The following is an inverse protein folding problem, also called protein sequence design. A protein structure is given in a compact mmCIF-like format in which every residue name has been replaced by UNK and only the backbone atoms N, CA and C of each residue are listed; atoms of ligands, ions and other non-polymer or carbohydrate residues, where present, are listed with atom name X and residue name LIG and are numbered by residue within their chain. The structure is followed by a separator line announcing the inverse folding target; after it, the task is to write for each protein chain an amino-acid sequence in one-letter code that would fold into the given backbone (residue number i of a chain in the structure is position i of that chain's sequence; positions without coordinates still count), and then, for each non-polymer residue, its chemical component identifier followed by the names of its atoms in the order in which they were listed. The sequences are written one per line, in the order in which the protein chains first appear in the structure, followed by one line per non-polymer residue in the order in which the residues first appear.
data_IF_168694801615
#
_entry.id   IF_168694801615
#
_cell.length_a   1.000
_cell.length_b   1.000
_cell.length_c   1.000
_cell.angle_alpha   90.00
_cell.angle_beta   90.00
_cell.angle_gamma   90.00
#
_symmetry.space_group_name_H-M   'P 1'
#
loop_
_entity.id
_entity.type
_entity.pdbx_description
1 polymer ?
#
# COMPACT_ATOMS: atom_id res chain seq x y z
N UNK A 1 35.53 -33.33 24.25
CA UNK A 1 34.38 -32.24 25.04
C UNK A 1 33.85 -31.43 24.25
N UNK A 2 32.71 -31.95 23.67
CA UNK A 2 31.95 -30.45 23.25
C UNK A 2 31.37 -29.79 24.19
N UNK A 3 31.64 -29.05 25.00
CA UNK A 3 30.62 -28.23 25.65
C UNK A 3 30.05 -27.44 24.96
N UNK A 4 28.33 -27.86 24.73
CA UNK A 4 27.63 -27.16 23.89
C UNK A 4 27.05 -25.70 24.73
N UNK A 5 27.62 -24.36 24.49
CA UNK A 5 27.33 -23.19 25.31
C UNK A 5 26.22 -22.89 25.08
N UNK A 6 24.76 -23.83 24.93
CA UNK A 6 23.21 -23.28 24.82
C UNK A 6 22.53 -23.22 25.82
N UNK A 7 23.04 -23.60 27.54
CA UNK A 7 22.29 -23.66 28.18
C UNK A 7 22.23 -22.55 29.68
N UNK A 8 23.00 -21.21 29.03
CA UNK A 8 22.94 -20.19 30.09
C UNK A 8 22.07 -19.06 29.38
N UNK A 9 20.93 -19.07 28.58
CA UNK A 9 20.42 -17.85 28.63
C UNK A 9 19.04 -18.03 29.07
N UNK A 10 18.41 -17.51 29.91
CA UNK A 10 17.25 -17.43 30.37
C UNK A 10 15.95 -16.99 29.34
N UNK A 11 14.93 -17.53 29.50
CA UNK A 11 13.57 -17.67 28.67
C UNK A 11 13.49 -15.92 27.97
N UNK A 12 13.71 -15.37 28.95
CA UNK A 12 13.54 -13.67 29.35
C UNK A 12 15.08 -12.97 28.37
N UNK A 13 15.99 -13.68 28.28
CA UNK A 13 17.36 -12.99 27.70
C UNK A 13 17.45 -13.82 26.15
N UNK A 14 16.97 -14.85 26.28
CA UNK A 14 16.82 -15.48 24.49
C UNK A 14 15.32 -14.43 23.95
N UNK A 15 14.35 -13.94 24.29
CA UNK A 15 13.16 -13.11 24.14
C UNK A 15 13.99 -12.23 23.87
N UNK A 16 14.83 -11.02 24.60
CA UNK A 16 15.31 -9.77 24.46
C UNK A 16 16.45 -9.72 23.13
N UNK A 17 16.96 -10.98 23.05
CA UNK A 17 18.09 -11.10 21.91
C UNK A 17 17.17 -11.13 20.39
N UNK A 18 16.15 -11.93 20.27
CA UNK A 18 15.46 -12.17 19.55
C UNK A 18 14.74 -10.60 18.94
N UNK A 19 13.87 -10.14 20.08
CA UNK A 19 13.39 -9.02 19.86
C UNK A 19 14.28 -7.37 18.82
N UNK A 20 15.88 -7.53 19.61
CA UNK A 20 16.84 -6.76 18.95
C UNK A 20 17.02 -7.15 17.73
N UNK A 21 17.22 -8.69 17.39
CA UNK A 21 17.58 -8.87 16.09
C UNK A 21 16.42 -8.33 15.12
N UNK A 22 15.17 -8.65 15.59
CA UNK A 22 13.94 -8.91 14.74
C UNK A 22 14.21 -7.10 14.44
N UNK A 23 14.14 -6.02 15.45
CA UNK A 23 14.09 -4.59 15.10
C UNK A 23 15.33 -4.48 13.77
N UNK A 24 16.58 -4.52 14.14
CA UNK A 24 17.67 -4.36 13.47
C UNK A 24 17.32 -4.67 12.10
N UNK A 25 17.26 -5.99 11.68
CA UNK A 25 16.47 -6.18 10.39
C UNK A 25 15.41 -5.14 9.86
N UNK A 26 14.68 -5.49 10.31
CA UNK A 26 13.42 -4.69 10.11
C UNK A 26 13.78 -3.07 9.85
N UNK A 27 14.59 -2.75 10.55
CA UNK A 27 15.20 -0.82 10.43
C UNK A 27 16.02 -1.26 8.97
N UNK A 28 16.46 -2.00 8.71
CA UNK A 28 17.76 -2.62 7.49
C UNK A 28 16.70 -2.85 6.55
N UNK A 29 15.54 -3.12 6.74
CA UNK A 29 14.61 -3.74 5.17
C UNK A 29 14.39 -2.35 5.19
N UNK A 30 13.56 -1.88 6.09
CA UNK A 30 12.67 -0.55 5.75
C UNK A 30 14.07 0.49 5.12
N UNK A 31 14.90 0.53 5.57
CA UNK A 31 15.91 1.82 5.05
C UNK A 31 16.73 1.17 3.39
N UNK A 32 16.49 -0.20 3.08
CA UNK A 32 16.62 -0.55 1.90
C UNK A 32 15.44 0.08 1.31
N UNK A 33 14.26 -0.30 1.40
CA UNK A 33 12.89 -0.09 1.06
C UNK A 33 12.63 1.35 0.54
N UNK A 34 12.71 1.84 1.40
CA UNK A 34 12.26 3.68 1.38
C UNK A 34 13.37 4.21 1.19
N UNK A 35 15.06 4.54 1.46
CA UNK A 35 15.93 5.08 1.22
C UNK A 35 16.26 4.70 -0.33
N UNK A 36 15.79 3.90 -1.14
CA UNK A 36 16.00 3.20 -2.42
C UNK A 36 15.61 4.11 -3.88
N UNK A 37 16.44 3.90 -4.84
CA UNK A 37 16.29 4.57 -6.20
C UNK A 37 14.69 4.65 -6.84
N UNK A 38 14.29 3.08 -6.64
CA UNK A 38 12.93 2.73 -6.68
C UNK A 38 11.42 3.44 -6.18
N UNK A 39 11.91 3.65 -4.54
CA UNK A 39 10.90 4.63 -3.85
C UNK A 39 10.71 5.62 -4.72
N UNK A 40 12.00 6.21 -4.80
CA UNK A 40 11.42 7.83 -5.57
C UNK A 40 10.76 7.33 -7.19
N UNK A 41 11.27 6.98 -7.50
CA UNK A 41 10.72 6.33 -8.78
C UNK A 41 9.39 6.61 -8.83
N UNK A 42 9.01 5.18 -8.06
CA UNK A 42 7.55 4.62 -7.47
C UNK A 42 6.63 6.08 -7.68
N UNK A 43 7.37 6.99 -6.47
CA UNK A 43 6.56 8.11 -5.70
C UNK A 43 6.23 9.54 -7.26
N UNK A 44 7.33 9.41 -7.86
CA UNK A 44 7.34 10.25 -8.70
C UNK A 44 6.75 9.76 -10.05
N UNK A 45 6.52 8.30 -10.25
CA UNK A 45 5.89 7.64 -11.54
C UNK A 45 4.09 7.40 -11.21
N UNK A 46 3.66 7.26 -10.22
CA UNK A 46 2.72 7.55 -9.93
C UNK A 46 1.76 9.01 -9.76
N UNK A 47 2.59 9.71 -9.54
CA UNK A 47 2.26 11.67 -9.08
C UNK A 47 2.15 11.70 -10.96
N UNK A 48 3.25 11.45 -11.89
CA UNK A 48 3.25 11.47 -13.05
C UNK A 48 1.98 10.75 -13.88
N UNK A 49 2.08 9.67 -13.59
CA UNK A 49 0.78 8.80 -13.87
C UNK A 49 -0.65 9.52 -13.97
N UNK A 50 -0.96 9.56 -12.63
CA UNK A 50 -1.63 10.79 -11.84
C UNK A 50 -2.05 12.14 -13.09
N UNK A 51 -0.79 12.65 -13.02
CA UNK A 51 -1.38 13.67 -14.06
C UNK A 51 -1.49 13.76 -15.81
N UNK A 52 -0.61 12.73 -15.88
CA UNK A 52 -0.54 12.18 -17.82
C UNK A 52 -2.13 11.97 -18.00
N UNK A 53 -2.81 11.10 -17.17
CA UNK A 53 -4.20 10.48 -16.86
C UNK A 53 -5.04 11.17 -17.34
N UNK A 54 -4.85 12.43 -16.07
CA UNK A 54 -6.21 13.82 -15.80
C UNK A 54 -6.21 14.48 -16.69
N UNK A 55 -4.95 14.92 -17.25
CA UNK A 55 -4.30 15.80 -18.50
C UNK A 55 -6.04 16.71 -19.21
N UNK A 56 -6.24 15.38 -19.93
CA UNK A 56 -7.61 16.27 -20.52
C UNK A 56 -8.59 16.55 -19.71
N UNK A 57 -8.97 16.03 -18.68
CA UNK A 57 -10.03 16.30 -17.42
C UNK A 57 -9.55 18.08 -17.20
N UNK A 58 -7.98 18.17 -16.74
CA UNK A 58 -7.60 19.49 -15.95
C UNK A 58 -7.83 20.25 -17.23
N UNK A 59 -8.35 20.12 -18.14
CA UNK A 59 -7.71 21.01 -19.44
C UNK A 59 -9.52 21.71 -19.10
N UNK A 60 -10.33 20.97 -18.90
CA UNK A 60 -11.78 21.70 -18.48
C UNK A 60 -11.80 21.99 -17.66
N UNK A 61 -11.42 22.21 -16.39
CA UNK A 61 -11.20 22.69 -15.23
C UNK A 61 -11.82 23.88 -15.36
N UNK A 62 -12.56 24.84 -14.14
CA UNK A 62 -11.99 26.41 -14.17
C UNK A 62 -11.65 26.59 -13.01
N UNK A 63 -11.12 27.49 -12.76
CA UNK A 63 -10.28 28.24 -11.41
C UNK A 63 -11.09 28.55 -10.10
N UNK A 64 -12.00 27.79 -10.39
CA UNK A 64 -13.36 28.10 -9.12
C UNK A 64 -13.59 26.46 -8.96
N UNK A 65 -13.45 25.73 -9.51
CA UNK A 65 -13.42 23.90 -9.02
C UNK A 65 -12.54 23.82 -7.65
N UNK A 66 -12.94 23.18 -7.06
CA UNK A 66 -12.15 22.74 -5.90
C UNK A 66 -11.35 21.53 -5.65
N UNK A 67 -10.55 21.32 -5.14
CA UNK A 67 -9.44 19.98 -4.78
C UNK A 67 -10.72 18.65 -4.92
N UNK A 68 -11.57 18.78 -4.02
CA UNK A 68 -12.50 17.68 -3.65
C UNK A 68 -12.96 17.26 -4.97
N UNK A 69 -13.18 17.98 -6.10
CA UNK A 69 -13.73 18.14 -7.21
C UNK A 69 -12.83 17.47 -8.36
N UNK A 70 -11.97 17.74 -8.30
CA UNK A 70 -10.56 17.61 -8.99
C UNK A 70 -10.17 16.18 -8.71
N UNK A 71 -10.09 16.30 -7.20
CA UNK A 71 -9.43 14.86 -6.45
C UNK A 71 -10.54 13.66 -6.69
N UNK A 72 -11.93 14.14 -6.50
CA UNK A 72 -13.08 12.62 -6.69
C UNK A 72 -12.60 12.76 -8.90
N UNK A 73 -12.63 13.52 -9.43
CA UNK A 73 -12.36 12.89 -10.57
C UNK A 73 -11.32 12.17 -11.06
N UNK A 74 -10.21 12.57 -10.56
CA UNK A 74 -9.23 11.61 -10.27
C UNK A 74 -9.65 9.91 -10.53
N UNK A 75 -10.12 10.07 -8.93
CA UNK A 75 -10.13 8.99 -8.32
C UNK A 75 -11.37 7.70 -9.41
N UNK A 76 -12.04 8.34 -10.36
CA UNK A 76 -12.72 7.97 -11.16
C UNK A 76 -12.07 7.23 -12.49
N UNK A 77 -10.96 8.14 -12.95
CA UNK A 77 -9.62 7.82 -14.38
C UNK A 77 -9.96 6.15 -14.52
N UNK A 78 -9.86 5.76 -15.77
CA UNK A 78 -9.38 4.26 -15.52
C UNK A 78 -8.11 3.87 -15.33
N UNK A 79 -6.97 4.62 -15.11
CA UNK A 79 -5.65 4.07 -15.33
C UNK A 79 -5.64 4.48 -13.52
N UNK A 80 -6.37 4.33 -12.71
CA UNK A 80 -6.64 4.52 -11.06
C UNK A 80 -5.73 3.47 -10.65
N UNK A 81 -6.07 1.94 -11.18
CA UNK A 81 -4.83 0.87 -11.09
C UNK A 81 -3.45 1.12 -10.69
N UNK A 82 -3.29 1.49 -11.27
CA UNK A 82 -1.62 2.08 -11.41
C UNK A 82 -1.17 2.14 -10.23
N UNK A 83 -2.09 2.79 -8.91
CA UNK A 83 -1.48 3.17 -7.74
C UNK A 83 -1.05 1.63 -7.01
N UNK A 84 -2.01 0.53 -7.60
CA UNK A 84 -1.33 -0.88 -7.11
C UNK A 84 0.03 -1.17 -7.57
N UNK A 85 0.37 -0.87 -8.54
CA UNK A 85 1.55 -1.21 -9.38
C UNK A 85 2.91 -0.41 -8.83
N UNK A 86 3.12 0.62 -8.60
CA UNK A 86 3.88 1.67 -8.21
C UNK A 86 4.33 1.55 -6.82
N UNK A 87 3.15 1.45 -5.91
CA UNK A 87 3.28 0.61 -4.54
C UNK A 87 3.95 -0.41 -4.36
N UNK A 88 3.67 -1.82 -4.95
CA UNK A 88 4.94 -2.93 -5.48
C UNK A 88 6.28 -2.62 -5.71
N UNK A 89 6.64 -1.52 -6.54
CA UNK A 89 7.81 -1.68 -6.66
C UNK A 89 8.83 -1.63 -5.63
N UNK A 90 9.11 -0.88 -4.26
CA UNK A 90 9.63 -0.79 -3.63
C UNK A 90 10.28 -2.38 -2.72
N UNK A 91 9.30 -2.81 -2.23
CA UNK A 91 9.05 -3.75 -1.55
C UNK A 91 8.96 -5.62 -2.40
N UNK A 92 8.10 -5.24 -3.18
CA UNK A 92 7.95 -7.05 -4.12
C UNK A 92 8.97 -7.14 -5.13
N UNK A 93 9.53 -5.91 -6.16
CA UNK A 93 10.66 -6.04 -6.76
C UNK A 93 12.09 -6.33 -6.52
N UNK A 94 12.31 -5.78 -5.04
CA UNK A 94 13.78 -6.26 -4.32
C UNK A 94 13.62 -7.69 -4.03
N UNK A 95 12.66 -8.17 -3.60
CA UNK A 95 12.32 -9.53 -2.83
C UNK A 95 13.07 -10.36 -4.44
N UNK A 96 12.37 -9.75 -5.13
CA UNK A 96 12.85 -10.81 -6.56
C UNK A 96 14.48 -10.85 -7.11
N UNK A 97 14.90 -9.67 -6.75
CA UNK A 97 16.03 -9.35 -6.98
C UNK A 97 16.76 -9.67 -6.17
N UNK A 98 16.30 -9.88 -4.59
CA UNK A 98 17.51 -10.63 -3.62
C UNK A 98 17.64 -12.01 -4.13
N UNK A 99 16.50 -13.22 -4.66
CA UNK A 99 16.25 -13.95 -5.40
C UNK A 99 17.31 -14.30 -6.48
N UNK A 100 17.76 -13.80 -7.23
CA UNK A 100 18.41 -13.82 -8.03
C UNK A 100 19.74 -14.04 -7.80
N UNK A 101 20.01 -12.87 -6.84
CA UNK A 101 21.64 -12.45 -6.75
C UNK A 101 22.15 -13.39 -5.66
N UNK A 102 20.82 -14.54 -5.26
CA UNK A 102 21.33 -15.26 -4.00
C UNK A 102 21.28 -14.50 -3.07
N UNK A 103 21.05 -13.34 -2.38
CA UNK A 103 21.30 -12.34 -1.38
C UNK A 103 20.60 -13.26 -0.07
N UNK A 104 19.59 -14.14 -0.36
CA UNK A 104 18.79 -14.38 0.85
C UNK A 104 19.46 -15.67 1.34
N UNK A 105 19.94 -16.23 0.81
CA UNK A 105 21.10 -16.99 1.58
C UNK A 105 21.72 -16.58 2.76
N UNK A 106 22.82 -15.25 2.51
CA UNK A 106 23.53 -14.90 3.48
C UNK A 106 22.82 -14.06 4.46
N UNK A 107 21.37 -13.34 3.66
CA UNK A 107 20.43 -12.82 5.06
C UNK A 107 19.59 -13.75 5.98
N UNK A 108 19.17 -14.94 5.22
CA UNK A 108 19.19 -16.15 6.40
C UNK A 108 19.60 -16.83 6.91
N UNK A 109 20.90 -16.45 6.99
CA UNK A 109 21.91 -17.58 8.13
C UNK A 109 21.87 -16.46 8.92
N UNK A 110 21.91 -15.06 8.84
CA UNK A 110 21.98 -14.10 10.55
C UNK A 110 20.79 -14.11 11.26
N UNK A 111 19.91 -14.21 10.70
CA UNK A 111 18.65 -14.14 11.67
C UNK A 111 17.60 -15.76 11.20
N UNK A 112 16.71 -15.98 12.40
CA UNK A 112 15.63 -16.52 11.77
C UNK A 112 14.91 -16.47 10.27
N UNK A 113 14.57 -17.95 9.83
CA UNK A 113 13.28 -17.67 8.57
C UNK A 113 12.65 -16.95 8.57
N UNK A 114 12.08 -17.06 10.06
CA UNK A 114 10.54 -16.58 10.44
C UNK A 114 10.75 -15.26 10.37
N UNK A 115 11.89 -14.65 10.81
CA UNK A 115 11.98 -12.92 11.46
C UNK A 115 12.55 -12.29 10.09
N UNK A 116 13.14 -12.89 9.10
CA UNK A 116 13.17 -12.57 7.90
C UNK A 116 11.89 -12.60 7.22
N UNK A 117 11.03 -13.45 6.76
CA UNK A 117 9.70 -13.12 6.07
C UNK A 117 8.98 -12.36 6.92
N UNK A 118 8.72 -11.92 8.26
CA UNK A 118 7.76 -11.08 8.63
C UNK A 118 8.60 -9.53 8.30
N UNK A 119 9.70 -9.40 8.41
CA UNK A 119 10.74 -7.76 8.41
C UNK A 119 10.67 -7.61 7.21
N UNK A 120 10.68 -8.56 6.01
CA UNK A 120 10.58 -8.25 4.57
C UNK A 120 8.82 -8.00 4.61
N UNK A 121 8.04 -8.71 4.91
CA UNK A 121 6.93 -8.38 4.54
C UNK A 121 6.35 -6.81 4.90
N UNK A 122 6.03 -6.70 6.68
CA UNK A 122 6.18 -5.15 7.32
C UNK A 122 6.94 -4.52 6.08
N UNK A 123 8.46 -4.42 5.89
CA UNK A 123 8.87 -3.48 5.49
C UNK A 123 8.21 -2.94 3.38
N UNK A 124 7.49 -4.28 3.18
CA UNK A 124 6.75 -4.52 1.74
C UNK A 124 5.88 -3.01 1.46
N UNK A 125 4.97 -3.46 3.16
CA UNK A 125 3.51 -3.01 3.56
C UNK A 125 3.71 -1.47 3.79
N UNK A 126 4.72 -0.77 4.62
CA UNK A 126 5.18 -0.31 4.83
C UNK A 126 5.93 1.04 3.25
N UNK A 127 6.26 0.60 2.90
CA UNK A 127 7.10 1.08 1.51
C UNK A 127 5.85 1.19 0.50
N UNK A 128 4.77 0.37 0.05
CA UNK A 128 3.81 0.57 -0.31
C UNK A 128 2.67 1.59 0.02
N UNK A 129 2.48 1.71 1.37
CA UNK A 129 1.75 2.26 2.30
C UNK A 129 2.54 4.14 1.82
N UNK A 130 3.66 4.39 1.86
CA UNK A 130 4.49 5.49 1.93
C UNK A 130 4.54 6.10 0.48
N UNK A 131 4.37 5.31 -0.37
CA UNK A 131 4.15 5.79 -1.97
C UNK A 131 2.86 6.18 -2.49
N UNK A 132 2.24 5.56 -1.69
CA UNK A 132 0.78 6.18 -2.30
C UNK A 132 0.37 7.37 -1.82
N UNK A 133 0.90 7.40 -0.08
CA UNK A 133 0.75 8.55 0.84
C UNK A 133 1.67 10.06 0.20
N UNK A 134 2.76 9.70 0.34
CA UNK A 134 3.65 10.90 -0.55
C UNK A 134 3.04 11.16 -1.84
N UNK A 135 2.65 10.71 -2.86
CA UNK A 135 2.36 10.62 -4.14
C UNK A 135 1.19 11.66 -4.17
N UNK A 136 0.34 10.99 -3.30
CA UNK A 136 -1.05 11.43 -3.09
C UNK A 136 -1.34 12.89 -2.80
N UNK A 137 -0.11 13.39 -1.51
CA UNK A 137 -0.07 14.59 -1.12
C UNK A 137 0.70 15.52 -1.91
N UNK A 138 1.54 15.08 -2.52
CA UNK A 138 1.97 15.65 -3.78
C UNK A 138 1.00 16.00 -5.08
N UNK A 139 0.41 15.38 -5.23
CA UNK A 139 -0.41 15.28 -6.27
C UNK A 139 -1.78 16.46 -5.89
N UNK A 140 -2.12 16.76 -4.33
CA UNK A 140 -2.71 17.96 -3.87
C UNK A 140 -1.99 19.21 -3.81
N UNK A 141 -0.86 19.06 -3.46
CA UNK A 141 0.23 20.03 -3.50
C UNK A 141 0.29 20.78 -4.53
N UNK A 142 0.26 19.98 -5.76
CA UNK A 142 0.46 20.79 -6.86
C UNK A 142 -0.29 21.19 -7.71
N UNK A 143 -1.68 20.72 -7.72
CA UNK A 143 -2.81 21.29 -7.55
C UNK A 143 -3.31 22.61 -6.71
N UNK A 144 -2.96 22.90 -5.50
CA UNK A 144 -3.04 23.52 -4.73
C UNK A 144 -2.21 24.86 -5.38
N UNK A 145 -1.09 24.94 -5.57
CA UNK A 145 -0.16 25.77 -6.21
C UNK A 145 -0.21 25.94 -8.06
N UNK A 146 -1.32 25.44 -8.20
CA UNK A 146 -1.59 25.69 -9.47
C UNK A 146 -3.19 27.13 -9.26
N UNK A 147 -3.68 27.24 -7.86
CA UNK A 147 -4.69 28.06 -7.62
C UNK A 147 -6.08 27.25 -7.13
N UNK A 148 -5.98 26.28 -7.24
CA UNK A 148 -7.39 25.86 -6.91
C UNK A 148 -8.14 25.69 -5.52
N UNK A 149 -8.65 26.31 -5.25
CA UNK A 149 -9.14 26.35 -3.84
C UNK A 149 -9.53 25.14 -3.59
N UNK A 150 -9.54 24.61 -1.37
CA UNK A 150 -9.69 23.88 -1.05
C UNK A 150 -11.08 23.01 -0.89
N UNK A 151 -11.66 23.83 -0.54
CA UNK A 151 -13.46 23.56 -1.19
C UNK A 151 -13.82 25.02 -1.65
N UNK A 152 -14.90 25.13 -2.67
CA UNK A 152 -15.57 26.59 -3.16
C UNK A 152 -17.00 25.76 -2.77
N UNK A 153 -17.86 26.78 -1.67
CA UNK A 153 -18.71 26.43 -1.72
C UNK A 153 -20.44 27.05 -2.15
N UNK A 154 -19.85 28.08 -3.21
CA UNK A 154 -20.17 29.06 -3.90
C UNK A 154 -20.89 28.14 -5.22
N UNK A 155 -19.71 27.26 -6.23
CA UNK A 155 -20.17 26.37 -6.70
C UNK A 155 -21.65 25.66 -6.85
N UNK A 156 -22.02 25.25 -6.02
CA UNK A 156 -22.99 24.08 -5.89
C UNK A 156 -22.56 22.93 -6.22
N UNK A 157 -21.47 22.66 -6.91
CA UNK A 157 -21.15 20.96 -7.41
C UNK A 157 -20.27 20.53 -5.87
N UNK A 158 -21.42 19.50 -5.74
CA UNK A 158 -20.99 18.50 -4.62
C UNK A 158 -20.83 17.34 -5.14
N UNK A 159 -19.41 16.75 -5.26
CA UNK A 159 -19.72 14.92 -5.41
C UNK A 159 -20.05 14.51 -3.60
N UNK A 160 -20.67 13.24 -3.84
CA UNK A 160 -21.00 12.48 -2.92
C UNK A 160 -19.86 11.80 -2.05
N UNK A 161 -19.18 12.24 -0.95
CA UNK A 161 -18.33 11.67 -0.28
C UNK A 161 -18.54 10.51 0.70
N UNK A 162 -19.92 9.93 0.68
CA UNK A 162 -20.36 9.38 1.51
C UNK A 162 -20.30 9.06 3.20
N UNK A 163 -19.59 8.82 3.51
CA UNK A 163 -19.59 8.78 5.17
C UNK A 163 -18.46 10.09 5.61
N UNK A 164 -17.78 10.36 4.52
CA UNK A 164 -17.01 11.77 4.77
C UNK A 164 -17.63 13.45 4.22
N UNK A 165 -18.70 13.11 4.31
CA UNK A 165 -19.37 14.46 3.54
C UNK A 165 -19.99 15.56 4.36
N UNK A 166 -19.86 15.60 5.85
CA UNK A 166 -19.27 16.31 7.24
C UNK A 166 -18.12 17.30 6.92
N UNK A 167 -17.11 16.40 6.99
CA UNK A 167 -15.34 16.40 7.12
C UNK A 167 -15.01 17.51 5.49
N UNK A 168 -15.43 16.79 4.66
CA UNK A 168 -14.83 17.07 3.45
C UNK A 168 -15.92 18.77 2.91
N UNK A 169 -16.82 18.94 3.57
CA UNK A 169 -17.53 20.18 3.10
C UNK A 169 -17.16 20.83 4.18
N UNK A 170 -16.30 20.73 4.73
CA UNK A 170 -16.31 21.56 6.37
C UNK A 170 -14.51 22.60 6.11
N UNK A 171 -14.13 23.27 7.13
CA UNK A 171 -12.69 23.34 7.24
C UNK A 171 -11.61 22.72 7.46
N UNK A 172 -11.95 21.48 7.86
CA UNK A 172 -11.28 20.41 7.99
C UNK A 172 -11.22 19.19 6.59
N UNK A 173 -11.36 19.72 5.63
CA UNK A 173 -11.32 19.26 4.20
C UNK A 173 -10.00 18.06 4.16
N UNK A 174 -9.01 19.01 5.01
CA UNK A 174 -7.44 18.05 4.61
C UNK A 174 -7.60 16.86 5.37
N UNK A 175 -8.55 16.68 6.55
CA UNK A 175 -8.69 15.56 7.51
C UNK A 175 -9.76 14.38 6.52
N UNK A 176 -10.47 15.21 5.76
CA UNK A 176 -11.26 13.95 4.74
C UNK A 176 -9.98 13.43 3.47
N UNK A 177 -9.15 14.43 3.31
CA UNK A 177 -8.01 13.97 2.18
C UNK A 177 -7.01 12.81 3.09
N UNK A 178 -7.08 12.86 4.09
CA UNK A 178 -5.91 12.40 4.92
C UNK A 178 -6.37 11.13 5.21
N UNK A 179 -7.92 10.82 5.79
CA UNK A 179 -8.57 9.55 5.22
C UNK A 179 -8.33 8.82 4.52
N UNK A 180 -8.58 9.47 3.48
CA UNK A 180 -9.19 8.77 2.21
C UNK A 180 -7.75 8.08 1.60
N UNK A 181 -6.87 9.10 1.52
CA UNK A 181 -5.03 8.85 1.09
C UNK A 181 -4.86 7.47 1.50
N UNK A 182 -5.37 7.25 3.48
CA UNK A 182 -5.19 6.46 4.09
C UNK A 182 -5.69 4.78 3.95
N UNK A 183 -6.76 4.95 3.68
CA UNK A 183 -7.73 4.62 3.03
C UNK A 183 -7.07 3.48 1.46
N UNK A 184 -6.68 4.41 0.95
CA UNK A 184 -5.86 3.94 -0.20
C UNK A 184 -4.76 3.23 -0.44
N UNK A 185 -3.76 3.57 0.52
CA UNK A 185 -2.93 3.05 0.69
C UNK A 185 -2.56 2.03 1.70
N UNK A 186 -3.38 2.14 2.75
CA UNK A 186 -3.76 0.68 3.45
C UNK A 186 -4.39 -0.33 1.92
N UNK A 187 -4.96 -0.48 1.27
CA UNK A 187 -5.71 -1.04 -0.22
C UNK A 187 -4.13 -1.74 -0.91
N UNK A 188 -3.61 -0.20 -1.42
CA UNK A 188 -1.70 -0.44 -1.63
C UNK A 188 -1.29 -1.53 -1.00
N UNK A 189 -1.11 -1.38 0.21
CA UNK A 189 0.11 -1.99 1.07
C UNK A 189 -0.37 -3.61 1.48
N UNK A 190 -1.58 -3.68 1.32
CA UNK A 190 -2.28 -5.12 1.22
C UNK A 190 -2.21 -6.09 0.23
N UNK A 191 -2.29 -5.25 -1.12
CA UNK A 191 -2.22 -5.95 -2.53
C UNK A 191 -0.61 -5.70 -2.88
N UNK A 192 0.44 -5.04 -2.18
CA UNK A 192 1.61 -5.25 -2.39
C UNK A 192 2.22 -6.32 -1.52
N UNK A 193 1.67 -6.84 -0.48
CA UNK A 193 2.33 -8.10 0.46
C UNK A 193 1.73 -9.37 -0.42
N UNK A 194 0.38 -9.12 -1.18
CA UNK A 194 0.04 -10.46 -2.69
C UNK A 194 1.15 -10.39 -3.34
N UNK A 195 1.71 -9.41 -3.75
CA UNK A 195 2.69 -9.41 -4.66
C UNK A 195 4.02 -10.17 -4.30
N UNK A 196 4.18 -9.49 -3.36
CA UNK A 196 5.37 -10.03 -2.61
C UNK A 196 5.14 -12.09 -2.20
N UNK A 197 3.87 -12.51 -1.65
CA UNK A 197 3.71 -13.33 -1.91
C UNK A 197 4.16 -14.54 -3.00
N UNK A 198 3.42 -13.59 -4.27
CA UNK A 198 3.30 -14.14 -5.75
C UNK A 198 4.94 -14.44 -6.31
N UNK A 199 5.88 -13.40 -5.69
CA UNK A 199 6.93 -13.19 -5.83
C UNK A 199 8.09 -14.43 -5.55
N UNK A 200 7.24 -15.10 -4.61
CA UNK A 200 8.01 -16.37 -3.92
C UNK A 200 7.41 -18.03 -4.55
N UNK A 201 6.84 -17.61 -5.67
CA UNK A 201 6.08 -18.62 -7.16
C UNK A 201 6.66 -18.26 -8.10
N UNK A 202 6.54 -16.84 -8.27
CA UNK A 202 7.17 -16.57 -9.71
C UNK A 202 7.88 -15.27 -10.03
N UNK A 203 9.35 -16.00 -10.09
CA UNK A 203 10.43 -15.00 -9.73
C UNK A 203 10.44 -13.61 -11.00
N UNK A 204 9.41 -13.49 -12.02
CA UNK A 204 9.33 -12.99 -12.25
C UNK A 204 8.99 -11.02 -12.34
N UNK A 205 9.82 -10.13 -12.16
CA UNK A 205 9.40 -9.18 -11.87
C UNK A 205 8.59 -8.23 -12.39
N UNK A 206 8.14 -8.41 -13.87
CA UNK A 206 7.14 -7.93 -14.53
C UNK A 206 6.01 -8.41 -13.65
N UNK A 207 5.74 -10.01 -14.29
CA UNK A 207 4.20 -10.60 -13.59
C UNK A 207 4.23 -10.29 -12.16
N UNK A 208 5.26 -9.88 -11.49
CA UNK A 208 4.76 -9.71 -10.01
C UNK A 208 4.48 -8.25 -9.79
N UNK A 209 4.77 -7.39 -10.36
CA UNK A 209 4.11 -6.12 -10.09
C UNK A 209 2.83 -5.62 -10.77
N UNK A 210 2.55 -6.28 -11.96
CA UNK A 210 1.05 -6.05 -12.49
C UNK A 210 0.49 -7.05 -11.73
N UNK A 211 0.75 -8.73 -11.32
CA UNK A 211 0.27 -9.02 -10.43
C UNK A 211 -1.25 -8.43 -9.54
N UNK A 212 -0.91 -7.53 -8.37
CA UNK A 212 -1.27 -6.80 -7.68
C UNK A 212 -2.98 -5.95 -8.48
N UNK A 213 -2.52 -5.38 -9.66
CA UNK A 213 -3.72 -4.26 -10.44
C UNK A 213 -4.62 -5.85 -10.93
N UNK A 214 -4.42 -6.84 -11.55
CA UNK A 214 -4.99 -7.73 -12.10
C UNK A 214 -5.92 -8.64 -11.14
N UNK A 215 -5.25 -8.83 -10.01
CA UNK A 215 -5.89 -9.08 -8.92
C UNK A 215 -7.02 -8.45 -8.33
N UNK A 216 -6.53 -7.18 -8.01
CA UNK A 216 -7.48 -6.29 -7.95
C UNK A 216 -9.29 -5.81 -8.55
N UNK A 217 -8.65 -6.07 -10.01
CA UNK A 217 -9.67 -5.96 -10.87
C UNK A 217 -10.31 -7.26 -11.31
N UNK A 218 -9.91 -8.31 -10.61
CA UNK A 218 -10.64 -9.59 -10.77
C UNK A 218 -11.55 -9.79 -10.15
N UNK A 219 -10.83 -9.03 -8.18
CA UNK A 219 -11.81 -9.31 -7.21
C UNK A 219 -12.88 -8.58 -7.24
N UNK A 220 -13.09 -7.58 -8.13
CA UNK A 220 -14.05 -6.08 -7.93
C UNK A 220 -14.87 -7.28 -8.84
N UNK A 221 -14.30 -7.11 -10.08
CA UNK A 221 -15.48 -7.95 -10.94
C UNK A 221 -15.91 -9.32 -10.58
N UNK A 222 -15.68 -9.92 -9.85
CA UNK A 222 -15.95 -11.05 -8.99
C UNK A 222 -16.76 -10.84 -8.18
N UNK A 223 -16.76 -9.89 -7.82
CA UNK A 223 -17.88 -9.62 -5.97
C UNK A 223 -18.92 -8.75 -7.22
N UNK A 224 -19.01 -8.38 -7.89
CA UNK A 224 -19.74 -7.85 -8.50
C UNK A 224 -20.76 -9.03 -9.41
N UNK A 225 -20.09 -10.10 -10.08
CA UNK A 225 -20.68 -10.92 -10.42
C UNK A 225 -21.68 -11.77 -9.36
N UNK A 226 -21.06 -11.87 -8.13
CA UNK A 226 -21.79 -12.54 -6.98
C UNK A 226 -22.66 -11.90 -6.44
N UNK A 227 -23.21 -10.57 -6.44
CA UNK A 227 -23.89 -9.67 -6.09
C UNK A 227 -23.70 -9.59 -4.76
N UNK A 228 -22.88 -9.24 -4.75
CA UNK A 228 -22.42 -9.04 -3.07
C UNK A 228 -23.06 -7.44 -3.09
N UNK A 229 -23.17 -6.89 -1.71
CA UNK A 229 -23.23 -5.53 -1.14
C UNK A 229 -22.24 -4.74 -2.03
N UNK A 230 -22.18 -3.98 -2.91
CA UNK A 230 -21.27 -2.29 -2.80
C UNK A 230 -20.54 -2.14 -2.29
N UNK A 231 -20.55 -1.98 -0.88
CA UNK A 231 -19.66 -1.37 0.46
C UNK A 231 -18.63 -2.52 0.31
N UNK A 232 -19.07 -3.47 -0.38
CA UNK A 232 -17.39 -4.49 -0.17
C UNK A 232 -16.60 -4.22 -1.16
N UNK A 233 -17.28 -3.83 -2.40
CA UNK A 233 -16.15 -4.03 -3.87
C UNK A 233 -14.92 -3.21 -3.18
N UNK A 234 -13.77 -3.90 -3.75
CA UNK A 234 -12.66 -3.03 -3.64
C UNK A 234 -12.34 -1.95 -4.04
N UNK A 235 -13.12 -1.30 -5.57
CA UNK A 235 -13.32 -0.70 -5.62
C UNK A 235 -13.92 0.89 -5.10
N UNK A 236 -14.97 0.40 -3.99
CA UNK A 236 -15.72 1.19 -3.54
C UNK A 236 -15.03 1.71 -2.08
N UNK A 237 -14.21 0.27 -1.48
CA UNK A 237 -13.43 0.33 -0.27
C UNK A 237 -12.09 1.64 -0.62
N UNK A 238 -11.71 0.97 -1.29
CA UNK A 238 -10.06 2.06 -1.69
C UNK A 238 -10.53 3.50 -2.09
N UNK A 239 -11.38 4.04 -2.20
CA UNK A 239 -12.30 5.16 -2.79
C UNK A 239 -12.47 6.04 -1.99
N UNK A 240 -12.70 5.01 -0.32
CA UNK A 240 -13.36 5.65 0.75
C UNK A 240 -15.37 5.87 0.69
N UNK A 241 -15.83 5.47 0.05
CA UNK A 241 -16.88 5.41 -1.03
C UNK A 241 -18.04 4.74 -0.24
N UNK A 242 -17.09 3.35 0.51
CA UNK A 242 -18.34 2.68 1.38
C UNK A 242 -18.78 3.03 2.32
N UNK A 243 -20.12 2.82 2.97
CA UNK A 243 -20.30 3.75 4.47
C UNK A 243 -20.84 2.43 5.17
N UNK A 244 -19.89 2.81 6.59
CA UNK A 244 -19.64 1.82 7.84
C UNK A 244 -20.69 2.57 8.73
N UNK A 245 -20.83 3.92 8.92
CA UNK A 245 -21.18 4.55 9.67
C UNK A 245 -20.83 5.76 9.44
N UNK A 246 -20.35 6.29 10.71
CA UNK A 246 -19.66 8.07 10.92
C UNK A 246 -18.43 7.63 9.89
N UNK A 247 -17.40 8.90 9.75
CA UNK A 247 -16.24 8.95 9.29
C UNK A 247 -14.87 8.11 9.47
N UNK A 248 -14.76 8.08 10.91
CA UNK A 248 -13.84 7.35 11.79
C UNK A 248 -14.45 5.89 11.79
N UNK A 249 -15.36 5.61 11.97
CA UNK A 249 -15.65 4.01 11.76
C UNK A 249 -15.31 3.84 10.02
N UNK A 250 -16.10 4.38 9.21
CA UNK A 250 -15.64 4.13 7.84
C UNK A 250 -14.23 3.52 7.79
N UNK A 251 -13.71 4.81 8.25
CA UNK A 251 -11.93 4.80 7.76
C UNK A 251 -11.14 3.51 8.70
N UNK A 252 -11.71 3.04 9.65
CA UNK A 252 -11.22 1.82 10.93
C UNK A 252 -11.56 0.57 10.10
N UNK A 253 -13.17 0.07 9.99
CA UNK A 253 -13.54 -0.88 9.18
C UNK A 253 -12.76 -0.91 7.94
N UNK A 254 -12.44 -0.42 6.74
CA UNK A 254 -11.57 -0.58 5.85
C UNK A 254 -10.54 -1.07 5.86
N UNK A 255 -9.94 -0.15 6.52
CA UNK A 255 -8.25 -0.05 7.11
C UNK A 255 -8.09 -1.57 7.77
N UNK A 256 -9.38 -1.73 8.65
CA UNK A 256 -8.98 -3.31 9.22
C UNK A 256 -9.34 -4.07 8.30
N UNK A 257 -10.65 -4.12 6.70
CA UNK A 257 -10.30 -5.21 6.21
C UNK A 257 -9.20 -5.71 5.19
N UNK A 258 -8.20 -4.35 4.63
CA UNK A 258 -7.37 -4.33 4.16
C UNK A 258 -6.37 -4.59 4.90
N UNK A 259 -6.39 -4.40 6.04
CA UNK A 259 -4.99 -5.19 7.18
C UNK A 259 -5.11 -6.54 7.21
N UNK A 260 -5.77 -6.80 7.28
CA UNK A 260 -6.50 -8.78 8.06
C UNK A 260 -6.39 -9.28 5.91
N UNK A 261 -6.48 -8.66 5.12
CA UNK A 261 -6.02 -9.30 3.44
C UNK A 261 -4.52 -9.41 3.47
N UNK A 262 -3.84 -8.02 4.26
CA UNK A 262 -2.24 -8.16 4.12
C UNK A 262 -2.12 -8.93 4.75
N UNK A 263 -2.38 -9.25 6.20
CA UNK A 263 -2.23 -10.28 7.46
C UNK A 263 -1.85 -11.69 6.70
N UNK A 264 -3.05 -12.18 6.28
CA UNK A 264 -3.38 -13.53 5.30
C UNK A 264 -2.05 -13.78 4.08
N UNK A 265 -1.40 -12.68 3.50
CA UNK A 265 -0.50 -12.70 2.69
C UNK A 265 0.91 -12.79 2.89
N UNK A 266 1.04 -12.21 4.43
CA UNK A 266 2.19 -11.59 4.68
C UNK A 266 2.65 -13.25 5.63
N UNK A 267 1.47 -14.15 6.39
CA UNK A 267 1.22 -15.42 6.64
C UNK A 267 1.92 -16.72 5.49
N UNK A 268 1.58 -16.25 4.73
CA UNK A 268 1.27 -17.07 2.99
C UNK A 268 2.75 -16.63 2.37
N UNK A 269 3.58 -15.65 2.54
CA UNK A 269 4.27 -15.46 2.35
C UNK A 269 6.09 -16.65 3.08
N UNK A 270 5.49 -15.69 4.58
CA UNK A 270 6.51 -16.33 5.28
C UNK A 270 6.54 -17.79 5.70
N UNK A 271 5.34 -18.66 5.21
CA UNK A 271 5.47 -19.99 4.56
C UNK A 271 6.28 -20.50 3.36
N UNK A 272 5.62 -19.87 2.59
CA UNK A 272 6.35 -19.96 1.37
C UNK A 272 7.87 -19.65 1.07
N UNK A 273 8.18 -18.43 1.75
CA UNK A 273 10.11 -18.32 1.63
C UNK A 273 10.48 -19.41 2.54
N UNK A 274 9.67 -19.74 3.73
CA UNK A 274 10.33 -20.57 4.65
C UNK A 274 10.60 -22.12 3.74
N UNK A 275 9.72 -22.44 3.00
CA UNK A 275 9.84 -23.81 2.41
C UNK A 275 10.50 -24.17 1.43
N UNK A 276 11.24 -22.60 0.47
CA UNK A 276 11.54 -22.02 -0.79
C UNK A 276 13.22 -22.53 0.30
N UNK A 277 13.88 -21.50 1.65
CA UNK A 277 14.85 -21.98 2.14
C UNK A 277 15.46 -23.32 2.84
N UNK A 278 14.17 -24.10 2.49
CA UNK A 278 14.64 -25.83 3.17
C UNK A 278 14.75 -27.04 2.27
N UNK A 279 14.32 -26.73 0.72
CA UNK A 279 14.40 -27.47 0.17
C UNK A 279 15.06 -26.64 -1.50
N UNK A 280 15.58 -25.43 -1.16
CA UNK A 280 16.96 -24.90 -2.24
C UNK A 280 18.07 -24.65 -1.11
#
# INVERSE_FOLDING_TARGET
MHWTARSFYTKTERYEVRMRVFWNVLKNDLARTVCSKAFVAAVLGLTAATFLTGIDELSYMLPEDDLIYIYGIFQYLDFQLLFLLFAAIPGAALFCADWENRFIRFSAQRCSKRIYGVSKGIACFVSAVLVVVVSEWLDLMILRLWGFPAVNMENGISMALGAFDEIGYSERVYLYFAAVIFIKACCAGAFAEFALWLSTKITNVFVTLVAPMLAYYVLNTLMMWLRMPSKFYPGMLSKGLSVFGGAGTTTLVTCGIFAAFGVVFLVLFTRSCRRRLENG
#
